data_IF_404390411586
#
_entry.id   IF_404390411586
#
_cell.length_a   1.000
_cell.length_b   1.000
_cell.length_c   1.000
_cell.angle_alpha   90.00
_cell.angle_beta   90.00
_cell.angle_gamma   90.00
#
_symmetry.space_group_name_H-M   'P 1'
#
loop_
_entity.id
_entity.type
_entity.pdbx_description
1 polymer ?
#
# COMPACT_ATOMS: atom_id res chain seq x y z
N UNK A 1 2.95 17.44 5.28
CA UNK A 1 2.88 15.79 5.35
C UNK A 1 2.92 15.46 3.89
N UNK A 2 3.78 15.23 3.31
CA UNK A 2 4.24 15.28 1.58
C UNK A 2 2.82 14.61 0.95
N UNK A 3 1.52 15.45 -0.31
CA UNK A 3 0.91 15.02 -0.66
C UNK A 3 1.01 13.48 -1.10
N UNK A 4 1.69 12.94 -1.31
CA UNK A 4 2.10 11.21 -1.50
C UNK A 4 1.43 10.28 -0.96
N UNK A 5 0.49 10.31 0.53
CA UNK A 5 -0.04 9.38 0.53
C UNK A 5 -1.86 9.63 0.46
N UNK A 6 -2.02 10.31 -0.61
CA UNK A 6 -3.60 10.30 -0.91
C UNK A 6 -3.81 9.63 -2.03
N UNK A 7 -2.45 8.88 -2.92
CA UNK A 7 -3.13 7.77 -3.87
C UNK A 7 -2.58 6.67 -3.74
N UNK A 8 -3.87 5.76 -3.43
CA UNK A 8 -3.44 4.17 -3.42
C UNK A 8 -3.42 3.44 -4.67
N UNK A 9 -4.25 4.38 -5.16
CA UNK A 9 -4.51 3.25 -6.73
C UNK A 9 -3.38 3.81 -7.80
N UNK A 10 -2.97 2.61 -8.40
CA UNK A 10 -1.89 2.32 -9.06
C UNK A 10 -2.98 1.63 -10.69
N UNK A 11 -2.55 1.96 -11.80
CA UNK A 11 -2.88 1.37 -13.57
C UNK A 11 -1.85 0.83 -13.92
N UNK A 12 -2.31 -0.38 -14.50
CA UNK A 12 -1.03 -1.18 -15.38
C UNK A 12 -1.94 -1.91 -16.77
N UNK A 13 -1.14 -2.14 -17.72
CA UNK A 13 -1.89 -2.19 -19.33
C UNK A 13 -1.22 -2.61 -20.08
N UNK A 14 -1.29 -4.02 -20.04
CA UNK A 14 0.20 -5.28 -21.11
C UNK A 14 -0.88 -6.07 -22.10
N UNK A 15 -0.21 -6.25 -23.06
CA UNK A 15 -0.77 -7.45 -24.28
C UNK A 15 -0.99 -8.52 -24.23
N UNK A 16 -0.83 -8.81 -22.63
CA UNK A 16 -0.07 -10.17 -22.26
C UNK A 16 -0.76 -10.01 -20.93
N UNK A 17 -1.40 -10.98 -20.15
CA UNK A 17 -1.17 -11.40 -18.72
C UNK A 17 0.19 -11.54 -18.26
N UNK A 18 1.02 -12.37 -18.63
CA UNK A 18 2.29 -12.36 -18.59
C UNK A 18 3.45 -11.04 -18.11
N UNK A 19 2.99 -10.04 -19.17
CA UNK A 19 3.61 -8.79 -19.46
C UNK A 19 3.02 -8.17 -18.16
N UNK A 20 1.28 -7.65 -17.84
CA UNK A 20 1.32 -7.58 -17.12
C UNK A 20 1.31 -7.92 -15.49
N UNK A 21 1.51 -8.97 -14.87
CA UNK A 21 2.44 -9.42 -13.91
C UNK A 21 3.80 -9.01 -13.62
N UNK A 22 4.43 -9.34 -14.95
CA UNK A 22 6.12 -8.51 -14.72
C UNK A 22 6.22 -7.12 -14.42
N UNK A 23 5.52 -6.10 -15.33
CA UNK A 23 4.78 -4.64 -14.87
C UNK A 23 4.62 -4.21 -13.01
N UNK A 24 3.59 -5.75 -12.97
CA UNK A 24 3.17 -5.10 -11.43
C UNK A 24 4.72 -5.59 -10.52
N UNK A 25 5.01 -7.04 -10.83
CA UNK A 25 5.95 -7.09 -10.04
C UNK A 25 7.20 -6.02 -10.12
N UNK A 26 7.63 -5.41 -11.72
CA UNK A 26 8.74 -4.19 -10.93
C UNK A 26 8.41 -3.54 -10.95
N UNK A 27 7.09 -3.13 -10.80
CA UNK A 27 6.95 -1.95 -9.76
C UNK A 27 6.72 -1.89 -8.26
N UNK A 28 6.27 -2.72 -7.63
CA UNK A 28 6.21 -3.36 -6.31
C UNK A 28 7.96 -3.27 -5.58
N UNK A 29 9.16 -3.59 -6.56
CA UNK A 29 10.61 -3.91 -6.12
C UNK A 29 11.05 -1.92 -6.45
N UNK A 30 10.45 -1.47 -7.21
CA UNK A 30 11.04 -0.31 -7.87
C UNK A 30 10.38 0.77 -6.28
N UNK A 31 8.57 0.81 -6.30
CA UNK A 31 8.63 1.57 -5.24
C UNK A 31 8.65 0.95 -3.72
N UNK A 32 9.11 -0.14 -3.53
CA UNK A 32 9.17 -0.71 -2.17
C UNK A 32 7.43 -0.88 -1.61
N UNK A 33 6.59 -0.89 -2.35
CA UNK A 33 4.96 -1.11 -2.08
C UNK A 33 4.52 -2.02 -1.88
N UNK A 34 3.83 -2.43 -1.34
CA UNK A 34 3.18 -4.00 -1.95
C UNK A 34 1.58 -3.63 -2.48
N UNK A 35 1.15 -4.49 -3.45
CA UNK A 35 -0.21 -4.04 -3.98
C UNK A 35 -1.35 -5.04 -2.69
N UNK A 36 -2.47 -4.30 -2.37
CA UNK A 36 -3.24 -5.10 -1.46
C UNK A 36 -4.07 -5.96 -1.75
N UNK A 37 -5.05 -5.00 -3.21
CA UNK A 37 -6.09 -5.78 -3.74
C UNK A 37 -5.74 -5.01 -5.36
N UNK A 38 -5.80 -6.41 -6.28
CA UNK A 38 -5.94 -6.19 -8.07
C UNK A 38 -7.14 -6.57 -8.37
N UNK A 39 -7.54 -6.01 -9.48
CA UNK A 39 -8.50 -6.44 -10.54
C UNK A 39 -8.18 -6.45 -12.39
N UNK A 40 -8.32 -7.39 -12.50
CA UNK A 40 -7.68 -7.28 -14.11
C UNK A 40 -9.34 -8.05 -14.96
N UNK A 41 -9.37 -6.82 -16.02
CA UNK A 41 -9.77 -6.76 -16.90
C UNK A 41 -9.20 -7.18 -17.88
N UNK A 42 -10.08 -7.72 -19.46
CA UNK A 42 -10.03 -7.14 -20.86
C UNK A 42 -10.03 -6.25 -21.28
N UNK A 43 -9.26 -5.20 -21.97
CA UNK A 43 -9.74 -4.33 -22.34
C UNK A 43 -9.45 -4.22 -24.08
N UNK A 44 -10.12 -4.76 -24.93
CA UNK A 44 -9.63 -4.73 -26.07
C UNK A 44 -8.45 -5.92 -26.61
N UNK A 45 -7.71 -5.58 -26.60
CA UNK A 45 -6.27 -6.58 -27.41
C UNK A 45 -5.66 -6.44 -25.68
N UNK A 46 -5.73 -5.51 -24.87
CA UNK A 46 -4.98 -5.62 -23.30
C UNK A 46 -5.79 -6.27 -22.47
N UNK A 47 -4.71 -6.17 -21.66
CA UNK A 47 -5.71 -6.71 -19.96
C UNK A 47 -4.68 -5.19 -19.34
N UNK A 48 -5.95 -4.70 -18.45
CA UNK A 48 -5.60 -3.72 -17.90
C UNK A 48 -5.93 -4.14 -16.25
N UNK A 49 -5.22 -3.82 -15.28
CA UNK A 49 -5.45 -3.88 -13.92
C UNK A 49 -5.46 -2.62 -13.25
N UNK A 50 -6.56 -2.00 -12.50
CA UNK A 50 -6.34 -1.53 -11.35
C UNK A 50 -5.90 -2.24 -10.10
N UNK A 51 -5.04 -1.72 -9.14
CA UNK A 51 -4.59 -2.30 -8.06
C UNK A 51 -4.44 -1.04 -6.84
N UNK A 52 -4.68 -1.49 -5.66
CA UNK A 52 -4.42 -0.56 -4.58
C UNK A 52 -3.40 -1.05 -3.89
N UNK A 53 -2.98 -0.03 -3.28
CA UNK A 53 -1.70 -0.03 -2.41
C UNK A 53 -1.81 -0.31 -0.90
N UNK A 54 -1.12 -0.85 -0.18
CA UNK A 54 -1.38 -0.04 0.88
C UNK A 54 -1.15 1.31 1.24
N UNK A 55 -1.91 2.00 1.96
CA UNK A 55 -1.64 3.40 2.16
C UNK A 55 -0.81 3.23 3.33
N UNK A 56 0.10 4.65 3.63
CA UNK A 56 1.47 4.03 4.48
C UNK A 56 1.44 3.63 5.70
N UNK A 57 1.92 2.19 6.35
CA UNK A 57 1.11 1.93 7.63
C UNK A 57 2.14 3.29 8.01
N UNK A 58 0.78 3.34 9.39
CA UNK A 58 1.43 4.40 10.20
C UNK A 58 1.14 4.00 11.65
N UNK A 59 2.26 3.74 12.21
CA UNK A 59 2.92 3.21 13.17
C UNK A 59 2.97 4.48 14.66
N UNK A 60 1.51 4.22 15.55
CA UNK A 60 1.91 5.40 16.50
C UNK A 60 2.92 4.71 17.70
N UNK A 61 4.11 5.87 17.54
CA UNK A 61 4.93 5.33 18.60
C UNK A 61 5.59 6.40 19.31
N UNK A 62 6.26 6.21 20.44
CA UNK A 62 6.92 7.36 21.36
C UNK A 62 7.82 7.87 20.03
N UNK A 63 8.41 9.08 21.37
CA UNK A 63 9.04 10.71 19.96
C UNK A 63 10.73 10.03 19.74
N UNK A 64 11.23 8.90 20.09
CA UNK A 64 12.34 8.31 19.89
C UNK A 64 11.60 6.70 19.43
N UNK A 65 10.83 6.79 19.01
CA UNK A 65 10.59 5.30 18.05
C UNK A 65 10.62 3.33 19.13
N UNK A 66 11.10 4.04 20.69
CA UNK A 66 10.89 3.01 21.38
C UNK A 66 9.94 1.90 21.81
N UNK A 67 8.43 2.89 22.40
CA UNK A 67 7.66 2.50 22.54
C UNK A 67 6.18 2.27 21.28
N UNK A 68 5.42 1.49 21.18
CA UNK A 68 3.98 1.21 20.89
C UNK A 68 3.03 1.73 21.35
N UNK A 69 2.21 2.42 20.82
CA UNK A 69 0.61 2.36 21.17
C UNK A 69 -0.17 1.27 21.26
N UNK A 70 -0.46 1.60 22.83
CA UNK A 70 -1.66 0.34 23.47
C UNK A 70 -2.87 1.12 23.95
N UNK A 71 -3.84 0.03 23.67
CA UNK A 71 -4.98 0.57 24.32
C UNK A 71 -5.24 -0.42 25.60
N UNK A 72 -6.13 0.26 26.15
CA UNK A 72 -5.96 0.41 27.76
C UNK A 72 -7.30 -0.52 28.00
N UNK A 73 -7.56 -1.05 28.74
CA UNK A 73 -9.43 -1.24 29.36
C UNK A 73 -10.48 -0.34 29.27
N UNK A 74 -10.16 0.45 28.70
CA UNK A 74 -10.98 1.89 28.79
C UNK A 74 -11.50 2.73 27.58
N UNK A 75 -10.78 1.72 26.41
CA UNK A 75 -10.75 2.25 25.09
C UNK A 75 -9.81 3.32 24.71
N UNK A 76 -8.85 3.98 25.78
CA UNK A 76 -8.00 4.44 25.53
C UNK A 76 -6.74 3.91 24.33
N UNK A 77 -6.47 4.85 24.15
CA UNK A 77 -5.39 4.71 22.93
C UNK A 77 -4.21 5.40 23.13
N UNK A 78 -3.06 5.30 23.70
CA UNK A 78 -2.06 6.38 23.95
C UNK A 78 -0.55 5.43 24.32
N UNK A 79 0.37 6.38 23.69
CA UNK A 79 1.96 5.52 24.20
C UNK A 79 2.11 5.62 25.53
N UNK A 80 2.99 4.66 25.71
CA UNK A 80 2.91 5.03 27.09
C UNK A 80 4.41 5.49 27.24
N UNK A 81 4.33 6.76 28.11
CA UNK A 81 5.92 7.13 28.26
C UNK A 81 6.05 6.35 29.49
N UNK A 82 7.29 5.96 29.51
CA UNK A 82 8.01 5.47 30.55
C UNK A 82 8.44 6.54 31.46
#
# INVERSE_FOLDING_TARGET
MPETNKHNLVYFEEPTMRGLYESMEEWQQVNRRRLLSVSVQQDRDNFCCIALTNPTEVVITSADGAHHAQVSRFGMLAVDAQ
#
